data_IF_586123112765
#
_entry.id   IF_586123112765
#
_cell.length_a   1.000
_cell.length_b   1.000
_cell.length_c   1.000
_cell.angle_alpha   90.00
_cell.angle_beta   90.00
_cell.angle_gamma   90.00
#
_symmetry.space_group_name_H-M   'P 1'
#
loop_
_entity.id
_entity.type
_entity.pdbx_description
1 polymer ?
#
# COMPACT_ATOMS: atom_id res chain seq x y z
N UNK A 1 24.81 9.61 -11.15
CA UNK A 1 25.40 9.10 -9.77
C UNK A 1 24.18 8.47 -8.98
N UNK A 2 23.15 9.59 -8.83
CA UNK A 2 21.98 9.09 -8.27
C UNK A 2 21.19 7.77 -8.36
N UNK A 3 21.30 7.11 -10.02
CA UNK A 3 20.61 6.30 -10.43
C UNK A 3 21.13 4.71 -9.63
N UNK A 4 22.67 4.76 -9.19
CA UNK A 4 23.10 3.83 -8.68
C UNK A 4 22.81 3.24 -7.02
N UNK A 5 21.96 4.12 -6.37
CA UNK A 5 21.68 4.23 -5.07
C UNK A 5 20.50 3.83 -4.77
N UNK A 6 19.41 3.70 -5.88
CA UNK A 6 18.01 3.46 -5.78
C UNK A 6 18.26 1.92 -6.31
N UNK A 7 18.91 1.47 -7.24
CA UNK A 7 18.99 -0.08 -7.17
C UNK A 7 19.56 -0.64 -6.14
N UNK A 8 19.95 0.10 -4.89
CA UNK A 8 20.74 -0.27 -3.90
C UNK A 8 19.36 -0.41 -2.68
N UNK A 9 18.38 0.17 -2.85
CA UNK A 9 17.14 0.18 -2.32
C UNK A 9 16.22 -0.37 -2.61
N UNK A 10 15.96 -1.09 -3.83
CA UNK A 10 15.12 -1.86 -4.20
C UNK A 10 16.35 -3.43 -4.09
N UNK A 11 17.27 -3.61 -4.04
CA UNK A 11 18.45 -4.48 -3.51
C UNK A 11 18.32 -4.72 -1.89
N UNK A 12 18.21 -4.08 -1.02
CA UNK A 12 18.23 -3.90 0.52
C UNK A 12 16.75 -4.30 0.66
N UNK A 13 16.26 -5.09 0.17
CA UNK A 13 14.87 -5.66 0.34
C UNK A 13 15.35 -7.16 0.47
N UNK A 14 16.41 -7.91 0.15
CA UNK A 14 17.30 -8.69 0.48
C UNK A 14 18.81 -8.43 1.02
N UNK A 15 18.89 -8.39 2.31
CA UNK A 15 19.61 -9.29 3.87
C UNK A 15 20.07 -8.46 4.34
N UNK A 16 19.54 -8.84 5.15
CA UNK A 16 19.91 -8.70 6.75
C UNK A 16 19.47 -9.62 8.19
N UNK A 17 20.11 -10.93 7.98
CA UNK A 17 20.38 -11.93 9.39
C UNK A 17 21.10 -11.87 9.99
N UNK A 18 20.41 -10.56 11.31
CA UNK A 18 20.95 -11.29 12.41
C UNK A 18 20.46 -12.94 13.18
N UNK A 19 21.16 -13.28 13.92
CA UNK A 19 21.14 -14.64 13.97
C UNK A 19 20.23 -15.13 15.62
N UNK A 20 18.58 -14.81 15.54
CA UNK A 20 17.77 -14.86 16.21
C UNK A 20 16.67 -15.59 15.09
N UNK A 21 16.57 -16.93 15.72
CA UNK A 21 15.27 -17.96 14.91
C UNK A 21 14.27 -17.26 14.67
N UNK A 22 14.18 -16.89 13.59
CA UNK A 22 12.91 -16.21 13.26
C UNK A 22 11.68 -16.73 13.47
N UNK A 23 10.33 -16.29 13.96
CA UNK A 23 9.40 -16.73 14.01
C UNK A 23 8.60 -16.87 12.75
N UNK A 24 8.05 -17.94 12.71
CA UNK A 24 7.49 -18.35 11.47
C UNK A 24 5.97 -18.69 11.67
N UNK A 25 5.14 -17.86 11.06
CA UNK A 25 3.37 -17.43 11.27
C UNK A 25 2.99 -18.29 9.77
N UNK A 26 2.27 -19.40 9.61
CA UNK A 26 1.91 -20.03 8.51
C UNK A 26 0.41 -20.05 8.58
N UNK A 27 -0.22 -19.10 7.97
CA UNK A 27 -1.58 -19.55 7.96
C UNK A 27 -2.89 -19.78 6.66
N UNK A 28 -3.05 -20.38 7.57
CA UNK A 28 -4.31 -21.51 6.22
C UNK A 28 -5.32 -21.71 6.03
N UNK A 29 -6.14 -20.52 6.94
CA UNK A 29 -7.24 -19.79 7.34
C UNK A 29 -7.91 -19.09 7.78
N UNK A 30 -9.29 -18.95 7.74
CA UNK A 30 -9.39 -17.36 8.48
C UNK A 30 -9.29 -17.18 9.55
N UNK A 31 -10.23 -18.05 10.43
CA UNK A 31 -9.83 -18.05 11.89
C UNK A 31 -8.71 -18.05 12.99
N UNK A 32 -7.66 -18.61 11.94
CA UNK A 32 -5.80 -18.42 12.04
C UNK A 32 -5.44 -16.71 11.64
N UNK A 33 -6.09 -16.68 10.63
CA UNK A 33 -6.02 -14.92 9.73
C UNK A 33 -6.31 -14.38 11.21
N UNK A 34 -7.29 -14.41 11.91
CA UNK A 34 -8.33 -13.10 12.57
C UNK A 34 -7.45 -13.59 14.30
N UNK A 35 -7.40 -14.71 14.32
CA UNK A 35 -6.18 -14.87 15.58
C UNK A 35 -4.81 -14.22 15.45
N UNK A 36 -3.86 -14.22 14.48
CA UNK A 36 -3.45 -13.29 13.80
C UNK A 36 -3.55 -11.99 14.43
N UNK A 37 -4.70 -11.40 13.37
CA UNK A 37 -4.67 -9.97 13.85
C UNK A 37 -4.97 -9.31 15.24
N UNK A 38 -5.87 -10.64 15.64
CA UNK A 38 -6.10 -10.40 17.23
C UNK A 38 -4.66 -9.81 18.41
N UNK A 39 -3.73 -11.17 18.25
CA UNK A 39 -2.70 -11.39 18.73
C UNK A 39 -2.06 -9.95 18.62
N UNK A 40 -1.81 -9.43 17.15
CA UNK A 40 -0.78 -8.84 16.72
C UNK A 40 -1.14 -7.44 17.21
N UNK A 41 -2.17 -7.24 16.83
CA UNK A 41 -2.88 -5.82 17.97
C UNK A 41 -3.69 -5.35 19.48
N UNK A 42 -2.94 -6.54 20.03
CA UNK A 42 -2.54 -6.79 21.26
C UNK A 42 -1.27 -6.88 22.05
N UNK A 43 -0.47 -6.43 21.24
CA UNK A 43 0.83 -6.10 22.07
C UNK A 43 2.02 -7.67 21.30
N UNK A 44 1.21 -8.52 21.18
CA UNK A 44 1.87 -9.56 21.58
C UNK A 44 2.84 -10.54 21.27
N UNK A 45 3.36 -9.26 19.93
CA UNK A 45 4.72 -9.73 19.51
C UNK A 45 5.85 -9.03 20.06
N UNK A 46 5.38 -7.93 20.34
CA UNK A 46 5.83 -6.65 20.75
C UNK A 46 6.58 -6.80 22.39
N UNK A 47 7.72 -6.17 22.59
CA UNK A 47 8.58 -5.83 24.12
C UNK A 47 9.46 -4.29 23.78
N UNK A 48 9.01 -3.38 24.37
CA UNK A 48 9.80 -2.32 24.68
C UNK A 48 9.84 -1.28 22.92
N UNK A 49 8.91 -1.65 22.41
CA UNK A 49 8.58 -0.73 20.97
C UNK A 49 8.97 -1.40 19.60
N UNK A 50 9.99 -3.03 20.29
CA UNK A 50 10.39 -3.56 19.10
C UNK A 50 9.87 -4.97 19.03
N UNK A 51 9.87 -5.61 18.27
CA UNK A 51 9.18 -7.28 17.91
C UNK A 51 10.45 -8.32 19.07
N UNK A 52 9.47 -9.00 19.37
CA UNK A 52 10.24 -10.28 20.30
C UNK A 52 11.78 -11.17 19.65
N UNK A 53 10.99 -10.90 18.35
CA UNK A 53 12.22 -12.09 17.40
C UNK A 53 11.44 -11.62 15.69
N UNK A 54 12.42 -11.29 14.43
CA UNK A 54 12.32 -11.63 12.93
C UNK A 54 10.89 -12.12 12.96
N UNK A 55 9.69 -11.42 12.91
CA UNK A 55 8.49 -12.10 12.54
C UNK A 55 8.72 -12.23 10.86
N UNK A 56 8.10 -13.36 10.46
CA UNK A 56 7.89 -13.88 8.90
C UNK A 56 6.54 -14.58 9.31
N UNK A 57 4.89 -13.94 8.43
CA UNK A 57 3.97 -14.39 8.39
C UNK A 57 3.94 -14.97 6.59
N UNK A 58 3.21 -16.10 6.95
CA UNK A 58 2.88 -16.80 4.97
C UNK A 58 1.27 -17.38 5.18
N UNK A 59 1.11 -16.57 3.65
CA UNK A 59 -0.24 -17.65 3.54
C UNK A 59 0.18 -18.97 2.73
N UNK A 60 -1.11 -19.78 3.51
CA UNK A 60 -0.39 -21.29 2.35
C UNK A 60 -1.88 -22.04 1.74
N UNK A 61 -3.02 -20.76 1.66
CA UNK A 61 -4.06 -20.99 1.38
C UNK A 61 -4.46 -19.59 0.98
N UNK A 62 -5.34 -19.52 0.09
CA UNK A 62 -6.69 -18.20 0.22
C UNK A 62 -7.61 -18.22 1.22
N UNK A 63 -7.77 -17.14 1.51
CA UNK A 63 -8.13 -16.24 3.15
C UNK A 63 -9.78 -15.78 2.76
N UNK A 64 -10.87 -16.05 3.46
CA UNK A 64 -11.75 -15.46 2.76
C UNK A 64 -12.54 -15.36 4.44
N UNK A 65 -12.91 -13.34 4.51
CA UNK A 65 -13.56 -13.04 5.95
C UNK A 65 -14.53 -12.05 5.29
N UNK A 66 -15.88 -12.73 5.20
CA UNK A 66 -17.44 -11.95 4.52
C UNK A 66 -18.23 -11.27 5.49
N UNK A 67 -17.96 -11.88 6.56
CA UNK A 67 -18.90 -11.66 8.08
C UNK A 67 -18.79 -10.15 8.72
N UNK A 68 -17.69 -9.68 8.20
CA UNK A 68 -17.61 -8.50 9.25
C UNK A 68 -15.82 -7.74 8.19
N UNK A 69 -16.38 -6.50 8.90
CA UNK A 69 -14.90 -5.81 8.05
C UNK A 69 -13.99 -5.98 8.68
N UNK A 70 -12.72 -6.24 8.40
CA UNK A 70 -11.19 -6.51 9.04
C UNK A 70 -11.30 -5.11 9.63
N UNK A 71 -10.07 -5.55 10.89
CA UNK A 71 -9.60 -4.37 11.56
C UNK A 71 -8.24 -4.53 11.11
N UNK A 72 -7.36 -3.19 10.69
CA UNK A 72 -5.94 -3.37 10.59
C UNK A 72 -5.17 -4.05 11.14
N UNK A 73 -4.65 -4.47 10.54
CA UNK A 73 -2.79 -5.25 11.57
C UNK A 73 -1.93 -3.84 11.60
N UNK A 74 -1.82 -3.66 12.85
CA UNK A 74 -1.07 -2.85 13.35
C UNK A 74 -1.05 -1.49 13.36
N UNK A 75 -0.99 -0.83 14.34
CA UNK A 75 -1.47 0.49 14.54
C UNK A 75 0.03 1.36 14.95
N UNK A 76 -0.20 2.87 15.70
CA UNK A 76 0.96 3.59 15.61
C UNK A 76 1.49 3.02 16.87
N UNK A 77 0.78 2.53 17.70
CA UNK A 77 1.46 2.15 19.25
C UNK A 77 1.57 0.73 18.97
N UNK A 78 1.30 -0.13 17.88
CA UNK A 78 2.14 -1.51 17.68
C UNK A 78 2.62 -1.68 16.26
N UNK A 79 3.27 -0.86 15.61
CA UNK A 79 3.17 -0.69 14.19
C UNK A 79 3.58 -1.91 13.86
N UNK A 80 3.35 -2.27 12.61
CA UNK A 80 3.51 -4.15 11.85
C UNK A 80 5.14 -3.47 11.16
N UNK A 81 5.70 -4.69 12.08
CA UNK A 81 7.23 -4.88 11.87
C UNK A 81 7.37 -6.09 11.67
N UNK A 82 7.78 -6.64 10.14
CA UNK A 82 8.09 -8.02 9.73
C UNK A 82 8.05 -7.85 8.24
N UNK A 83 8.02 -9.40 8.06
CA UNK A 83 7.59 -9.69 6.54
C UNK A 83 6.11 -10.52 6.61
N UNK A 84 5.15 -9.86 5.83
CA UNK A 84 4.15 -10.30 5.37
C UNK A 84 4.51 -10.83 3.80
N UNK A 85 3.94 -12.02 3.59
CA UNK A 85 4.68 -12.70 2.49
C UNK A 85 3.21 -13.57 2.04
N UNK A 86 2.34 -13.16 1.10
CA UNK A 86 1.23 -13.71 0.84
C UNK A 86 1.26 -14.51 -0.18
N UNK A 87 2.25 -15.39 -0.66
CA UNK A 87 3.22 -16.69 -0.78
C UNK A 87 2.05 -16.97 -3.09
N UNK A 88 1.96 -15.23 -3.27
CA UNK A 88 0.93 -15.70 -4.41
C UNK A 88 -0.96 -15.74 -3.91
N UNK A 89 -1.30 -15.82 -2.82
CA UNK A 89 -2.75 -15.89 -1.82
C UNK A 89 -3.68 -15.12 -2.53
N UNK A 90 -4.63 -15.19 -2.31
CA UNK A 90 -5.89 -14.16 -2.36
C UNK A 90 -5.90 -13.59 -0.70
N UNK A 91 -6.68 -12.90 -0.36
CA UNK A 91 -6.94 -12.74 0.65
C UNK A 91 -8.48 -11.85 0.36
N UNK A 92 -9.99 -12.26 0.52
CA UNK A 92 -11.25 -11.27 0.06
C UNK A 92 -11.46 -11.03 1.47
N UNK A 93 -12.34 -9.78 1.41
CA UNK A 93 -13.40 -9.46 2.48
C UNK A 93 -14.38 -8.40 2.07
N UNK A 94 -15.36 -8.35 2.54
CA UNK A 94 -16.27 -7.73 2.87
C UNK A 94 -15.79 -6.10 2.77
N UNK A 95 -15.40 -5.88 3.43
CA UNK A 95 -14.71 -4.53 3.92
C UNK A 95 -12.75 -4.28 4.74
N UNK A 96 -12.35 -2.95 4.72
CA UNK A 96 -11.61 -3.27 5.52
C UNK A 96 -11.80 -1.73 6.06
N UNK A 97 -11.61 -1.17 7.50
CA UNK A 97 -11.98 -0.02 8.22
C UNK A 97 -13.57 -0.11 8.31
N UNK A 98 -14.04 0.52 9.23
CA UNK A 98 -15.40 0.52 9.79
C UNK A 98 -15.64 2.16 9.51
N UNK A 99 -15.15 3.09 9.80
CA UNK A 99 -15.68 4.20 9.76
C UNK A 99 -14.85 5.58 9.16
N UNK A 100 -15.55 6.59 8.75
CA UNK A 100 -15.08 7.49 8.01
C UNK A 100 -14.12 8.51 8.93
N UNK A 101 -14.07 8.37 10.42
CA UNK A 101 -13.24 8.90 11.27
C UNK A 101 -11.51 8.23 11.68
N UNK A 102 -11.64 7.07 11.21
CA UNK A 102 -9.90 6.66 11.56
C UNK A 102 -9.09 7.17 10.71
N UNK A 103 -7.90 6.90 11.12
CA UNK A 103 -7.13 7.30 10.20
C UNK A 103 -5.73 5.80 10.00
N UNK A 104 -5.11 5.90 9.05
CA UNK A 104 -4.61 4.79 8.93
C UNK A 104 -4.95 3.70 8.65
N UNK A 105 -5.67 3.14 7.75
CA UNK A 105 -6.93 2.23 7.20
C UNK A 105 -6.05 1.57 5.69
N UNK A 106 -5.99 0.01 6.50
CA UNK A 106 -5.98 -1.07 5.29
C UNK A 106 -5.70 -1.77 5.75
N UNK A 107 -5.25 -2.95 4.96
CA UNK A 107 -5.05 -4.39 5.58
C UNK A 107 -3.66 -4.29 6.78
N UNK A 108 -2.76 -3.65 6.07
CA UNK A 108 -1.66 -3.01 7.12
C UNK A 108 -2.21 -1.57 7.68
N UNK A 109 -2.36 -1.15 9.06
CA UNK A 109 -2.87 0.11 9.80
C UNK A 109 -1.30 0.91 9.45
N UNK A 110 -0.64 0.42 10.41
CA UNK A 110 0.36 1.45 9.84
C UNK A 110 1.37 -0.31 10.31
N UNK A 111 2.79 0.43 9.48
CA UNK A 111 4.02 -0.71 8.81
C UNK A 111 5.07 -0.01 8.79
N UNK A 112 5.76 -0.54 9.82
CA UNK A 112 7.31 0.34 10.22
C UNK A 112 8.40 -0.88 9.87
N UNK A 113 9.13 -0.43 8.95
CA UNK A 113 10.37 -0.92 8.81
C UNK A 113 10.37 -2.63 8.26
N UNK A 114 9.67 -2.61 7.59
CA UNK A 114 8.63 -3.91 7.35
C UNK A 114 8.70 -4.25 5.54
N UNK A 115 8.35 -5.66 5.21
CA UNK A 115 8.15 -5.98 3.85
C UNK A 115 6.69 -6.71 3.70
N UNK A 116 6.08 -6.35 2.33
CA UNK A 116 4.93 -7.03 2.26
C UNK A 116 4.48 -6.90 1.36
N UNK A 117 4.67 -8.09 0.41
CA UNK A 117 4.74 -9.08 -0.70
C UNK A 117 3.89 -10.17 -0.64
N UNK A 118 3.84 -10.15 -2.59
CA UNK A 118 3.26 -11.44 -3.29
C UNK A 118 1.73 -11.32 -2.48
N UNK A 119 1.06 -10.64 -2.35
CA UNK A 119 -0.78 -10.82 -1.78
C UNK A 119 -1.91 -10.24 -2.97
N UNK A 120 -3.19 -10.80 -2.88
CA UNK A 120 -3.77 -10.40 -3.89
C UNK A 120 -4.61 -9.95 -2.92
N UNK A 121 -5.36 -8.54 -2.82
CA UNK A 121 -6.67 -7.88 -1.50
C UNK A 121 -7.77 -8.11 -2.33
N UNK A 122 -8.88 -8.56 -2.25
CA UNK A 122 -10.28 -8.06 -2.85
C UNK A 122 -11.21 -7.86 -2.13
N UNK A 123 -11.39 -6.52 -2.19
CA UNK A 123 -12.65 -6.17 -0.99
C UNK A 123 -13.56 -5.22 -1.22
N UNK A 124 -14.45 -5.13 -0.96
CA UNK A 124 -16.09 -4.26 -1.29
C UNK A 124 -15.66 -2.82 -1.09
N UNK A 125 -14.99 -2.38 0.06
CA UNK A 125 -15.18 -1.22 0.24
C UNK A 125 -13.98 -1.02 1.05
N UNK A 126 -13.39 0.29 1.17
CA UNK A 126 -12.22 0.54 2.18
C UNK A 126 -12.50 1.77 2.87
N UNK A 127 -13.12 2.43 4.11
CA UNK A 127 -12.91 2.96 4.37
C UNK A 127 -12.52 3.85 5.49
N UNK A 128 -11.66 5.20 5.78
CA UNK A 128 -11.11 6.16 7.08
C UNK A 128 -11.19 7.02 6.34
N UNK A 129 -10.51 8.28 7.49
CA UNK A 129 -10.47 8.97 7.17
C UNK A 129 -8.86 9.88 6.64
N UNK A 130 -7.77 9.55 7.04
CA UNK A 130 -6.48 10.31 6.78
C UNK A 130 -5.64 8.64 6.17
N UNK A 131 -4.74 8.94 5.01
CA UNK A 131 -3.72 7.64 4.69
C UNK A 131 -4.79 6.44 4.92
N UNK A 132 -5.63 6.13 3.49
CA UNK A 132 -6.60 5.23 3.15
C UNK A 132 -5.65 4.56 2.01
N UNK A 133 -5.67 3.10 1.80
CA UNK A 133 -5.59 2.34 0.98
C UNK A 133 -5.11 0.44 1.43
N UNK A 134 -5.80 -0.06 0.43
CA UNK A 134 -6.45 -1.32 0.64
C UNK A 134 -5.20 -2.00 1.36
N UNK A 135 -3.95 -2.15 0.67
CA UNK A 135 -2.45 -3.09 1.27
C UNK A 135 -2.61 -2.23 2.52
N UNK A 136 -1.99 -1.32 2.82
CA UNK A 136 -1.79 -0.17 3.83
C UNK A 136 -1.62 0.78 4.21
N UNK A 137 -1.99 1.60 5.14
CA UNK A 137 -2.73 3.29 5.55
C UNK A 137 -1.45 4.22 5.61
N UNK A 138 -0.41 3.27 6.27
CA UNK A 138 0.61 4.36 6.40
C UNK A 138 2.10 3.46 6.97
N UNK A 139 2.38 3.61 5.55
CA UNK A 139 4.03 2.47 5.51
C UNK A 139 5.01 3.59 5.10
N UNK A 140 5.79 3.27 6.73
CA UNK A 140 7.19 3.96 6.76
C UNK A 140 8.30 3.03 6.96
N UNK A 141 9.30 3.33 6.19
CA UNK A 141 10.67 2.68 5.33
C UNK A 141 10.53 1.03 5.07
N UNK A 142 9.30 0.97 4.84
CA UNK A 142 8.17 -0.64 4.38
C UNK A 142 8.29 -0.74 2.55
N UNK A 143 8.90 -1.47 2.58
CA UNK A 143 9.00 -2.24 0.70
C UNK A 143 7.48 -3.21 0.88
N UNK A 144 6.74 -2.52 -0.23
CA UNK A 144 5.62 -3.31 -0.47
C UNK A 144 5.56 -3.76 -2.02
N UNK A 145 5.84 -4.93 -2.26
CA UNK A 145 5.78 -5.64 -4.07
C UNK A 145 5.11 -6.61 -4.25
N UNK A 146 4.95 -6.66 -5.32
CA UNK A 146 4.37 -7.69 -6.41
C UNK A 146 2.96 -8.26 -5.67
N UNK A 147 2.24 -6.85 -4.91
CA UNK A 147 1.04 -7.19 -4.63
C UNK A 147 -0.19 -6.60 -5.72
N UNK A 148 -1.25 -7.30 -5.44
CA UNK A 148 -2.43 -6.81 -6.20
C UNK A 148 -3.68 -6.26 -5.28
N UNK A 149 -4.32 -5.44 -5.45
CA UNK A 149 -5.85 -5.04 -4.71
C UNK A 149 -6.76 -4.84 -5.87
N UNK A 150 -7.55 -5.24 -5.59
CA UNK A 150 -9.21 -4.46 -5.77
C UNK A 150 -10.08 -4.14 -4.92
N UNK A 151 -10.98 -3.18 -5.12
CA UNK A 151 -12.15 -2.70 -4.44
C UNK A 151 -12.37 -1.49 -4.23
N UNK A 152 -13.16 -1.06 -3.58
CA UNK A 152 -13.72 0.98 -3.72
C UNK A 152 -12.66 1.44 -2.39
N UNK A 153 -11.99 2.04 -2.88
CA UNK A 153 -11.21 3.11 -1.29
C UNK A 153 -11.64 4.34 -1.06
N UNK A 154 -12.44 4.59 0.16
CA UNK A 154 -12.63 6.20 0.40
C UNK A 154 -12.22 6.39 1.58
N UNK A 155 -11.83 7.74 1.31
CA UNK A 155 -11.22 8.60 2.46
C UNK A 155 -11.49 10.03 2.03
N UNK A 156 -10.64 11.39 3.46
CA UNK A 156 -10.71 12.47 3.17
C UNK A 156 -9.68 13.02 2.57
N UNK A 157 -8.08 12.25 3.13
CA UNK A 157 -6.85 12.67 2.82
C UNK A 157 -5.62 11.56 2.71
N UNK A 158 -5.01 11.61 1.60
CA UNK A 158 -4.64 10.62 1.37
C UNK A 158 -4.88 9.44 0.97
N UNK A 159 -5.55 9.44 -0.33
CA UNK A 159 -6.40 7.85 -0.17
C UNK A 159 -5.28 7.46 -1.29
N UNK A 160 -5.11 5.77 -1.61
CA UNK A 160 -4.61 5.58 -2.71
C UNK A 160 -4.94 4.38 -2.62
N UNK A 161 -5.00 3.47 -4.38
CA UNK A 161 -5.80 2.30 -3.88
C UNK A 161 -5.02 1.15 -3.36
N UNK A 162 -3.30 1.28 -3.63
CA UNK A 162 -2.68 0.01 -2.41
C UNK A 162 -2.07 0.65 -1.24
N UNK A 163 -1.48 2.29 -1.29
CA UNK A 163 -1.27 2.57 -0.20
C UNK A 163 -1.58 4.23 0.42
N UNK A 164 -1.66 4.31 1.38
CA UNK A 164 -2.48 6.02 1.43
C UNK A 164 -1.72 6.60 1.66
N UNK A 165 -0.35 6.32 1.85
CA UNK A 165 1.10 7.56 2.15
C UNK A 165 2.13 6.29 2.56
N UNK A 166 2.95 6.84 2.08
CA UNK A 166 4.68 5.66 1.68
C UNK A 166 5.46 6.98 1.52
N UNK A 167 6.26 6.90 3.24
CA UNK A 167 7.56 7.43 3.78
C UNK A 167 8.76 6.62 3.34
N UNK A 168 9.67 7.28 3.09
CA UNK A 168 10.71 6.58 3.25
C UNK A 168 11.15 5.22 2.52
N UNK A 169 9.94 4.94 2.01
CA UNK A 169 9.78 3.32 1.27
C UNK A 169 9.48 2.92 -0.27
N UNK A 170 9.18 2.08 -0.61
CA UNK A 170 8.96 1.91 -2.02
C UNK A 170 7.80 1.01 -2.19
N UNK A 171 7.12 1.24 -3.08
CA UNK A 171 5.91 0.46 -3.94
C UNK A 171 6.65 -0.18 -5.28
N UNK A 172 6.61 -1.33 -5.82
CA UNK A 172 6.92 -2.03 -6.76
C UNK A 172 6.15 -2.81 -7.24
N UNK A 173 6.09 -3.11 -9.06
CA UNK A 173 5.54 -4.32 -9.28
C UNK A 173 3.87 -4.53 -8.57
N UNK A 174 3.15 -3.75 -8.56
CA UNK A 174 1.65 -3.38 -7.59
C UNK A 174 0.96 -3.36 -8.90
N UNK A 175 -0.47 -3.59 -8.15
CA UNK A 175 -1.32 -3.69 -9.63
C UNK A 175 -2.40 -3.18 -8.77
N UNK A 176 -3.30 -2.31 -8.96
CA UNK A 176 -4.95 -1.68 -8.40
C UNK A 176 -5.61 -1.48 -9.89
N UNK A 177 -6.99 -2.37 -9.34
CA UNK A 177 -8.47 -2.23 -9.94
C UNK A 177 -9.48 -1.88 -9.23
N UNK A 178 -9.89 -0.75 -9.16
CA UNK A 178 -10.72 -0.21 -8.31
C UNK A 178 -10.84 1.47 -8.12
N UNK A 179 -12.33 1.85 -7.80
CA UNK A 179 -12.12 3.23 -7.51
C UNK A 179 -11.17 4.02 -5.93
N UNK A 180 -11.09 5.29 -6.47
CA UNK A 180 -9.79 6.25 -5.08
C UNK A 180 -10.70 7.11 -5.33
N UNK A 181 -11.64 7.59 -4.08
CA UNK A 181 -12.43 8.80 -4.01
C UNK A 181 -11.58 9.54 -2.40
N UNK A 182 -11.19 10.56 -2.60
CA UNK A 182 -10.56 11.23 -1.83
C UNK A 182 -11.95 12.50 -1.35
N UNK A 183 -12.16 12.91 -0.35
CA UNK A 183 -13.35 13.99 -0.45
C UNK A 183 -12.76 15.45 -0.08
N UNK A 184 -11.45 15.68 0.79
CA UNK A 184 -10.91 16.26 0.86
C UNK A 184 -9.60 17.08 0.83
N UNK A 185 -8.83 16.03 0.26
CA UNK A 185 -7.62 16.30 -0.10
C UNK A 185 -7.12 15.68 -1.33
N UNK A 186 -6.09 14.69 -1.04
CA UNK A 186 -5.72 14.16 -2.61
C UNK A 186 -6.06 12.88 -2.98
N UNK A 187 -5.85 12.72 -3.86
CA UNK A 187 -6.32 11.15 -4.43
C UNK A 187 -4.87 10.56 -5.69
N UNK A 188 -4.38 9.20 -5.36
CA UNK A 188 -3.47 8.28 -6.53
C UNK A 188 -4.09 7.13 -6.83
N UNK A 189 -4.07 7.15 -7.47
CA UNK A 189 -4.30 5.33 -8.31
C UNK A 189 -3.52 4.68 -7.44
N UNK A 190 -1.92 4.37 -7.11
CA UNK A 190 -1.30 3.52 -5.99
C UNK A 190 -1.65 4.40 -4.98
N UNK A 191 -0.32 5.33 -4.66
CA UNK A 191 -0.20 5.86 -3.76
C UNK A 191 -1.07 7.27 -3.50
N UNK A 192 -1.45 7.28 -1.97
CA UNK A 192 -2.18 8.78 -2.22
C UNK A 192 -1.25 9.95 -1.87
N UNK A 193 0.06 9.58 -0.85
CA UNK A 193 1.23 10.49 -0.34
C UNK A 193 2.25 9.42 -1.12
N UNK A 194 3.52 10.35 -1.32
CA UNK A 194 5.03 9.86 -1.03
C UNK A 194 5.93 10.90 -0.99
N UNK A 195 6.54 10.31 0.46
CA UNK A 195 7.62 10.78 0.88
C UNK A 195 8.77 10.20 0.55
N UNK A 196 10.00 10.48 0.26
CA UNK A 196 11.50 10.46 -0.01
C UNK A 196 11.49 8.85 -0.42
N UNK A 197 10.66 8.57 -1.34
CA UNK A 197 10.46 6.92 -1.42
C UNK A 197 10.59 6.85 -3.58
N UNK A 198 9.58 5.88 -3.98
CA UNK A 198 9.05 5.96 -5.27
C UNK A 198 8.28 4.59 -5.58
N UNK A 199 7.47 5.14 -6.83
CA UNK A 199 6.40 3.51 -7.45
C UNK A 199 7.24 3.81 -8.57
N UNK A 200 7.30 1.90 -8.71
CA UNK A 200 8.37 1.49 -10.04
C UNK A 200 7.56 0.54 -10.36
N UNK A 201 7.38 0.15 -12.15
CA UNK A 201 6.41 -1.06 -12.50
C UNK A 201 5.18 -1.08 -12.38
N UNK A 202 4.17 -0.41 -12.02
CA UNK A 202 3.06 -0.35 -11.40
C UNK A 202 2.27 -0.09 -12.00
N UNK A 203 0.80 -0.70 -11.85
CA UNK A 203 -0.75 -0.56 -13.02
C UNK A 203 -1.63 -0.12 -11.66
N UNK A 204 -2.68 1.17 -11.99
CA UNK A 204 -3.55 1.51 -11.56
C UNK A 204 -4.52 1.60 -12.84
N UNK A 205 -5.69 0.85 -12.54
CA UNK A 205 -7.11 1.12 -13.01
C UNK A 205 -8.43 1.39 -12.44
N UNK A 206 -9.12 2.09 -13.50
CA UNK A 206 -10.86 2.59 -12.91
C UNK A 206 -11.15 4.05 -12.76
N UNK A 207 -11.36 4.43 -11.30
CA UNK A 207 -12.23 6.00 -11.54
C UNK A 207 -10.87 6.78 -10.22
N UNK A 208 -10.57 7.58 -10.45
CA UNK A 208 -9.58 8.33 -9.24
C UNK A 208 -10.74 9.66 -9.09
N UNK A 209 -10.85 10.24 -7.89
CA UNK A 209 -11.67 11.69 -7.52
C UNK A 209 -11.19 11.95 -6.15
N UNK A 210 -10.60 13.27 -6.23
CA UNK A 210 -10.39 14.12 -5.63
C UNK A 210 -10.53 15.69 -5.15
N UNK A 211 -10.14 16.54 -4.52
CA UNK A 211 -10.88 17.49 -4.30
C UNK A 211 -9.81 18.69 -4.41
N UNK A 212 -8.69 18.63 -3.73
CA UNK A 212 -7.56 19.63 -4.42
C UNK A 212 -6.48 18.76 -5.14
N UNK A 213 -6.54 17.78 -5.74
CA UNK A 213 -5.27 17.16 -6.45
C UNK A 213 -5.83 15.75 -6.56
N UNK A 214 -5.51 15.12 -8.26
CA UNK A 214 -5.61 13.97 -8.43
C UNK A 214 -4.74 13.81 -9.20
N UNK A 215 -4.11 12.43 -9.02
CA UNK A 215 -3.21 12.01 -9.92
C UNK A 215 -3.20 10.96 -10.27
N UNK A 216 -2.98 9.99 -11.51
CA UNK A 216 -3.33 8.95 -11.84
C UNK A 216 -2.33 7.52 -11.23
N UNK A 217 -1.45 7.97 -10.43
CA UNK A 217 -0.45 6.85 -9.94
C UNK A 217 -0.20 7.28 -8.68
N UNK A 218 0.41 7.94 -8.39
CA UNK A 218 0.87 9.15 -6.84
C UNK A 218 0.42 10.67 -6.49
N UNK A 219 -0.70 10.68 -5.68
CA UNK A 219 -1.23 11.92 -5.23
C UNK A 219 -0.59 13.45 -4.79
N UNK A 220 0.56 13.12 -4.37
CA UNK A 220 1.09 13.72 -3.83
C UNK A 220 2.60 13.65 -3.75
N UNK A 221 3.57 14.21 -4.37
CA UNK A 221 5.15 13.67 -4.24
C UNK A 221 5.92 15.09 -3.52
N UNK A 222 6.78 14.64 -2.70
CA UNK A 222 7.56 15.55 -1.95
C UNK A 222 8.87 15.43 -2.81
N UNK A 223 9.25 16.25 -2.32
CA UNK A 223 11.05 16.25 -2.75
C UNK A 223 11.64 14.88 -2.55
N UNK A 224 12.77 14.37 -3.94
CA UNK A 224 13.32 13.01 -4.34
C UNK A 224 12.32 12.12 -4.05
N UNK A 225 11.10 12.04 -4.91
CA UNK A 225 10.21 10.72 -5.24
C UNK A 225 10.91 10.37 -6.76
N UNK A 226 10.60 8.93 -6.84
CA UNK A 226 10.66 8.57 -8.19
C UNK A 226 9.44 7.69 -8.63
N UNK A 227 8.68 7.92 -9.98
CA UNK A 227 7.67 7.43 -10.63
C UNK A 227 8.26 7.36 -11.91
N UNK A 228 8.37 5.47 -12.46
CA UNK A 228 8.72 5.44 -13.27
C UNK A 228 7.95 3.81 -13.80
N UNK A 229 8.23 3.46 -14.90
CA UNK A 229 7.67 2.49 -15.57
C UNK A 229 6.13 1.80 -15.27
N UNK A 230 5.62 2.94 -14.89
CA UNK A 230 4.47 2.77 -14.09
C UNK A 230 3.67 2.64 -14.98
N UNK A 231 2.11 1.90 -15.44
CA UNK A 231 0.93 2.25 -16.19
C UNK A 231 -0.05 2.16 -16.20
N UNK A 232 -0.88 3.96 -16.11
CA UNK A 232 -2.05 4.65 -16.08
C UNK A 232 -3.39 4.08 -16.81
N UNK A 233 -4.12 3.69 -15.95
CA UNK A 233 -5.71 3.48 -16.65
C UNK A 233 -6.67 4.19 -16.16
N UNK A 234 -6.80 5.26 -15.20
CA UNK A 234 -7.32 5.58 -14.45
C UNK A 234 -7.92 6.79 -15.23
N UNK A 235 -9.27 6.90 -14.94
CA UNK A 235 -10.36 8.05 -15.17
C UNK A 235 -10.42 8.99 -14.63
N UNK A 236 -9.66 10.50 -14.43
CA UNK A 236 -10.04 10.89 -13.87
C UNK A 236 -11.39 11.59 -13.70
N UNK A 237 -11.88 11.88 -12.22
CA UNK A 237 -13.38 12.81 -11.88
C UNK A 237 -12.97 13.29 -11.05
N UNK A 238 -12.77 14.66 -11.81
CA UNK A 238 -12.42 15.85 -10.91
C UNK A 238 -13.96 16.19 -10.24
N UNK A 239 -13.92 16.91 -8.92
CA UNK A 239 -15.13 17.56 -8.19
C UNK A 239 -14.98 18.58 -8.59
N UNK A 240 -16.00 19.40 -9.24
CA UNK A 240 -16.03 20.97 -10.25
C UNK A 240 -15.93 21.64 -8.65
N UNK A 241 -14.74 22.56 -8.56
CA UNK A 241 -14.33 23.67 -8.10
C UNK A 241 -13.14 23.62 -7.63
N UNK A 242 -12.06 23.92 -8.37
CA UNK A 242 -11.15 25.00 -8.63
C UNK A 242 -10.44 25.19 -9.32
N UNK A 243 -9.90 25.87 -10.53
CA UNK A 243 -8.88 25.95 -11.16
C UNK A 243 -7.13 26.11 -10.69
N UNK A 244 -6.36 24.87 -10.34
CA UNK A 244 -4.94 24.91 -10.88
C UNK A 244 -4.49 24.26 -11.66
N UNK A 245 -4.52 24.22 -13.15
CA UNK A 245 -3.86 24.01 -13.99
C UNK A 245 -2.36 24.29 -13.30
N UNK A 246 -1.70 23.27 -13.05
CA UNK A 246 -0.19 23.05 -12.87
C UNK A 246 0.38 21.87 -13.57
N UNK A 247 1.27 22.49 -14.52
CA UNK A 247 2.09 22.58 -15.18
C UNK A 247 3.08 21.51 -14.75
N UNK A 248 2.65 20.00 -14.87
CA UNK A 248 3.82 18.68 -15.17
C UNK A 248 2.98 17.68 -15.69
N UNK A 249 2.50 17.56 -17.01
CA UNK A 249 2.64 16.45 -18.22
C UNK A 249 3.80 16.03 -17.95
N UNK A 250 3.79 14.42 -16.72
CA UNK A 250 4.91 14.06 -15.86
C UNK A 250 4.77 12.44 -17.26
N UNK A 251 5.58 12.98 -18.36
CA UNK A 251 6.54 12.32 -19.32
C UNK A 251 5.56 10.82 -19.55
N UNK A 252 4.26 10.91 -20.08
CA UNK A 252 3.93 9.42 -20.65
C UNK A 252 4.81 9.32 -21.87
N UNK A 253 5.43 10.13 -22.74
CA UNK A 253 5.26 10.39 -24.26
C UNK A 253 7.28 10.21 -24.51
N UNK A 254 8.34 9.04 -23.95
CA UNK A 254 9.51 8.99 -24.04
C UNK A 254 9.61 7.41 -23.97
N UNK A 255 8.63 6.58 -23.49
CA UNK A 255 9.01 5.02 -23.56
C UNK A 255 8.30 4.14 -25.01
N UNK A 256 7.18 5.00 -25.56
CA UNK A 256 6.34 4.38 -26.38
C UNK A 256 6.87 4.49 -28.21
N UNK A 257 7.97 4.88 -27.81
CA UNK A 257 9.22 5.05 -29.75
C UNK A 257 9.98 3.76 -29.09
N UNK A 258 9.94 3.39 -28.39
CA UNK A 258 11.68 2.35 -28.83
C UNK A 258 11.16 0.93 -28.78
N UNK A 259 9.79 0.55 -28.80
CA UNK A 259 9.30 -1.08 -29.09
C UNK A 259 8.89 -1.13 -30.65
N UNK A 260 8.93 -0.46 -31.18
CA UNK A 260 8.38 -0.72 -32.50
C UNK A 260 9.34 -0.48 -33.60
N UNK A 261 10.38 -1.31 -34.35
CA UNK A 261 11.21 -1.03 -35.42
C UNK A 261 12.93 -0.98 -34.23
N UNK A 262 13.46 -2.07 -34.49
CA UNK A 262 14.22 -3.06 -34.90
C UNK A 262 14.69 -4.51 -34.42
#
# INVERSE_FOLDING_TARGET
MLLVAFALVAQNCSNKKEAHSEMILKITNSEEFTSFVNDYNSGKFHINDSLISPLVVTLENDISIIDHHLSPIGSEEYPFIGTFDGNDHTITCCGIGKTENADNIGLFGYAKNSTIKSVTIVTEDVIGQRNVGIICGYAYRTCISDCKASGHVKGDSYVGGIVGCASYGGVADCHFVGNVTASGYVAGGIVGMLEFGGVVRSYAGGQVSGKYGVHPISGTDSEDVMVSECVDRMTVVTASNNTQKNKKEIASDKLTRLLFHM
#
